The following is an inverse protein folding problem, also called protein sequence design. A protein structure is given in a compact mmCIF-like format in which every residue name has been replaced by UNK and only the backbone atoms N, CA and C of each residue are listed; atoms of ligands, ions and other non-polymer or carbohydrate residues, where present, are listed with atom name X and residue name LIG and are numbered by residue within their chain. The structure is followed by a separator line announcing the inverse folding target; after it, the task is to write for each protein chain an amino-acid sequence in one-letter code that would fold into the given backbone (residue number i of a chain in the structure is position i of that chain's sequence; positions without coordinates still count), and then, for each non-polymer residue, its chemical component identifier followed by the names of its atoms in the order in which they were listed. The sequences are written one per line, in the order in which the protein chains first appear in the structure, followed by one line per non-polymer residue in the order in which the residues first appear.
data_IF_575273606527
#
_entry.id   IF_575273606527
#
_cell.length_a   1.000
_cell.length_b   1.000
_cell.length_c   1.000
_cell.angle_alpha   90.00
_cell.angle_beta   90.00
_cell.angle_gamma   90.00
#
_symmetry.space_group_name_H-M   'P 1'
#
loop_
_entity.id
_entity.type
_entity.pdbx_description
1 polymer ?
#
# COMPACT_ATOMS: atom_id res chain seq x y z
N UNK A 1 10.09 -11.58 2.15
CA UNK A 1 9.56 -12.02 1.16
C UNK A 1 10.75 -12.18 0.10
N UNK A 2 10.83 -10.68 -0.79
CA UNK A 2 11.25 -9.88 -2.01
C UNK A 2 12.92 -10.67 -2.01
N UNK A 3 13.59 -10.32 -1.48
CA UNK A 3 15.03 -11.00 -1.68
C UNK A 3 15.32 -12.26 -1.52
N UNK A 4 14.85 -12.82 0.09
CA UNK A 4 15.34 -14.48 -0.11
C UNK A 4 14.46 -15.27 -1.51
N UNK A 5 13.66 -14.85 -1.40
CA UNK A 5 12.86 -15.55 -2.95
C UNK A 5 13.49 -15.32 -4.27
N UNK A 6 14.03 -14.00 -4.65
CA UNK A 6 14.57 -13.53 -5.79
C UNK A 6 15.79 -13.99 -5.93
N UNK A 7 16.60 -13.70 -4.65
CA UNK A 7 17.94 -14.79 -4.07
C UNK A 7 18.07 -16.29 -4.52
N UNK A 8 17.25 -16.84 -4.01
CA UNK A 8 17.21 -18.54 -3.90
C UNK A 8 16.73 -18.71 -5.54
N UNK A 9 15.70 -17.63 -6.23
CA UNK A 9 15.52 -18.00 -7.89
C UNK A 9 16.75 -18.07 -8.42
N UNK A 10 17.56 -17.53 -7.99
CA UNK A 10 19.28 -17.24 -8.77
C UNK A 10 20.04 -18.33 -8.39
N UNK A 11 19.91 -19.22 -7.45
CA UNK A 11 20.54 -20.36 -6.81
C UNK A 11 20.53 -21.62 -8.17
N UNK A 12 21.34 -21.70 -8.74
CA UNK A 12 21.17 -23.21 -9.77
C UNK A 12 20.79 -24.46 -9.55
N UNK A 13 21.29 -24.78 -8.26
CA UNK A 13 21.39 -25.66 -7.35
C UNK A 13 20.46 -26.16 -6.76
N UNK A 14 19.62 -25.04 -6.12
CA UNK A 14 18.75 -25.30 -5.20
C UNK A 14 17.45 -24.01 -5.07
N UNK A 15 16.99 -24.05 -6.17
CA UNK A 15 15.97 -23.03 -6.30
C UNK A 15 14.89 -23.37 -5.70
N UNK A 16 14.25 -22.22 -4.93
CA UNK A 16 13.11 -22.54 -3.89
C UNK A 16 12.04 -22.42 -4.54
N UNK A 17 12.02 -21.03 -5.58
CA UNK A 17 11.12 -20.94 -6.64
C UNK A 17 11.82 -20.79 -7.75
N UNK A 18 11.44 -20.89 -9.07
CA UNK A 18 11.59 -20.58 -10.77
C UNK A 18 11.43 -19.02 -10.87
N UNK A 19 12.75 -18.76 -11.19
CA UNK A 19 12.68 -17.32 -11.68
C UNK A 19 11.94 -16.72 -12.08
N UNK A 20 10.88 -17.14 -12.77
CA UNK A 20 9.87 -16.62 -13.41
C UNK A 20 8.70 -16.67 -12.65
N UNK A 21 8.61 -17.21 -11.73
CA UNK A 21 7.58 -17.49 -10.70
C UNK A 21 7.53 -15.92 -9.86
N UNK A 22 9.01 -15.93 -9.18
CA UNK A 22 9.33 -14.96 -8.68
C UNK A 22 9.50 -13.79 -8.94
N UNK A 23 9.40 -13.36 -10.35
CA UNK A 23 9.45 -12.21 -11.49
C UNK A 23 8.15 -12.06 -11.24
N UNK A 24 7.05 -12.71 -11.61
CA UNK A 24 5.77 -12.50 -11.48
C UNK A 24 5.24 -12.28 -10.23
N UNK A 25 5.71 -12.81 -9.13
CA UNK A 25 4.50 -12.68 -7.87
C UNK A 25 4.80 -11.36 -7.28
N UNK A 26 6.18 -10.90 -7.33
CA UNK A 26 6.60 -9.24 -7.06
C UNK A 26 6.93 -8.64 -7.71
N UNK A 27 6.31 -8.29 -9.23
CA UNK A 27 6.17 -7.61 -10.03
C UNK A 27 7.31 -6.35 -10.01
N UNK A 28 6.95 -4.85 -9.52
CA UNK A 28 7.68 -4.11 -9.63
C UNK A 28 7.50 -3.70 -8.19
N UNK A 29 7.44 -4.53 -7.16
CA UNK A 29 7.23 -3.50 -5.81
C UNK A 29 8.27 -3.31 -5.14
N UNK A 30 10.12 -3.45 -6.06
CA UNK A 30 10.88 -2.66 -5.55
C UNK A 30 10.82 -1.09 -5.89
N UNK A 31 10.26 -0.62 -7.26
CA UNK A 31 10.37 0.75 -7.38
C UNK A 31 9.05 1.44 -6.75
N UNK A 32 8.12 0.46 -6.40
CA UNK A 32 6.91 1.19 -5.61
C UNK A 32 7.33 1.13 -4.20
N UNK A 33 8.57 0.41 -3.57
CA UNK A 33 9.38 0.85 -2.16
C UNK A 33 9.95 2.18 -2.25
N UNK A 34 10.68 1.99 -3.37
CA UNK A 34 11.94 3.39 -3.62
C UNK A 34 11.25 4.50 -3.96
N UNK A 35 9.87 4.60 -4.30
CA UNK A 35 9.47 6.16 -4.70
C UNK A 35 8.66 6.38 -3.23
N UNK A 36 8.34 5.05 -2.74
CA UNK A 36 7.79 5.75 -1.53
C UNK A 36 8.71 6.05 0.24
N UNK A 37 9.60 5.60 0.04
CA UNK A 37 10.91 5.84 1.19
C UNK A 37 11.62 7.20 0.31
N UNK A 38 11.46 7.54 -0.61
CA UNK A 38 12.09 9.11 -1.18
C UNK A 38 10.78 9.71 -0.36
N UNK A 39 9.34 9.89 -0.74
CA UNK A 39 8.80 10.57 -0.17
C UNK A 39 8.56 10.50 1.64
N UNK A 40 8.56 9.29 1.57
CA UNK A 40 8.54 9.24 3.74
C UNK A 40 10.41 10.11 4.30
N UNK A 41 11.40 10.05 3.31
CA UNK A 41 12.66 10.53 4.02
C UNK A 41 12.18 12.21 3.70
N UNK A 42 11.54 12.63 2.56
CA UNK A 42 11.13 14.21 2.59
C UNK A 42 10.09 14.56 3.76
N UNK A 43 9.15 13.58 3.39
CA UNK A 43 8.05 14.08 4.85
C UNK A 43 8.49 14.03 6.33
N UNK A 44 9.65 12.84 6.34
CA UNK A 44 9.90 13.13 8.06
C UNK A 44 11.32 14.21 8.29
N UNK A 45 12.30 14.84 7.13
CA UNK A 45 12.60 15.77 7.02
C UNK A 45 11.58 16.77 7.08
N UNK A 46 10.69 17.33 6.24
CA UNK A 46 9.73 18.44 6.51
C UNK A 46 9.36 18.57 7.86
N UNK A 47 8.96 17.50 8.37
CA UNK A 47 8.64 17.15 9.86
C UNK A 47 9.48 17.43 11.38
N UNK A 48 10.52 17.39 10.52
CA UNK A 48 11.45 18.19 11.31
C UNK A 48 12.03 19.34 11.24
N UNK A 49 11.89 19.92 10.01
CA UNK A 49 12.30 21.64 9.94
C UNK A 49 13.66 21.95 9.41
N UNK A 50 13.66 20.33 8.73
CA UNK A 50 15.16 19.81 8.11
C UNK A 50 15.00 20.35 6.73
N UNK A 51 14.02 20.95 6.18
CA UNK A 51 14.07 21.64 4.94
C UNK A 51 13.66 22.82 4.14
N UNK A 52 13.86 23.79 3.63
CA UNK A 52 13.36 25.08 2.82
C UNK A 52 12.11 25.33 3.68
N UNK A 53 11.89 26.51 4.38
CA UNK A 53 10.93 26.75 5.09
C UNK A 53 9.88 26.58 3.84
N UNK A 54 9.88 27.05 2.89
CA UNK A 54 9.29 27.12 1.62
C UNK A 54 8.82 26.48 1.27
N UNK A 55 9.35 24.95 1.46
CA UNK A 55 8.50 23.56 1.35
C UNK A 55 7.71 22.87 2.39
N UNK A 56 6.32 22.79 1.58
CA UNK A 56 5.05 22.87 2.13
C UNK A 56 4.46 21.44 1.86
N UNK A 57 3.44 20.68 2.68
CA UNK A 57 3.16 19.32 2.57
C UNK A 57 2.62 19.14 1.01
N UNK A 58 2.38 20.53 0.28
CA UNK A 58 1.87 20.34 -1.15
C UNK A 58 2.69 20.22 -1.82
N UNK A 59 3.67 21.05 -1.65
CA UNK A 59 4.62 21.20 -2.47
C UNK A 59 5.79 19.50 -3.08
N UNK A 60 5.90 18.33 -1.68
CA UNK A 60 6.07 17.46 -1.13
C UNK A 60 5.19 16.74 -2.31
N UNK A 61 3.58 16.53 -1.88
CA UNK A 61 2.40 15.75 -2.32
C UNK A 61 2.62 16.08 -4.28
N UNK A 62 2.96 17.02 -4.68
CA UNK A 62 2.97 17.33 -6.10
C UNK A 62 3.90 16.52 -6.69
N UNK A 63 5.45 16.80 -5.96
CA UNK A 63 6.59 16.62 -6.87
C UNK A 63 6.65 15.19 -6.53
N UNK A 64 6.14 14.28 -5.52
CA UNK A 64 6.65 12.54 -5.49
C UNK A 64 4.94 11.99 -6.25
N UNK A 65 4.20 12.27 -6.24
CA UNK A 65 3.03 11.83 -6.39
C UNK A 65 3.23 11.37 -8.66
N UNK A 66 3.73 12.06 -8.48
CA UNK A 66 4.25 12.06 -10.61
C UNK A 66 4.97 10.65 -10.37
N UNK A 67 5.88 10.48 -9.87
CA UNK A 67 6.62 9.03 -9.67
C UNK A 67 5.57 8.47 -8.98
N UNK A 68 4.74 7.96 -8.59
CA UNK A 68 3.29 7.45 -8.14
C UNK A 68 3.12 6.36 -9.58
N UNK A 69 3.13 6.85 -10.67
CA UNK A 69 3.29 6.25 -11.62
C UNK A 69 3.43 4.71 -11.74
N UNK A 70 4.45 3.91 -11.33
CA UNK A 70 5.13 2.53 -10.78
C UNK A 70 3.69 1.58 -10.46
N UNK A 71 3.18 2.80 -9.71
CA UNK A 71 1.43 1.44 -9.55
C UNK A 71 0.98 1.44 -10.20
N UNK A 72 0.53 1.75 -11.28
CA UNK A 72 -0.13 1.34 -12.49
C UNK A 72 0.20 0.16 -12.80
N UNK A 73 1.29 -0.08 -12.97
CA UNK A 73 2.05 -1.42 -13.34
C UNK A 73 1.77 -3.16 -11.99
N UNK A 74 2.05 -2.24 -11.04
CA UNK A 74 1.74 -3.18 -9.97
C UNK A 74 0.30 -3.27 -9.48
N UNK A 75 -0.49 -2.75 -10.06
CA UNK A 75 -1.62 -3.29 -9.52
C UNK A 75 -2.23 -3.64 -10.76
N UNK A 76 -1.76 -3.39 -12.40
CA UNK A 76 -2.68 -4.33 -13.14
C UNK A 76 -1.78 -5.86 -13.25
N UNK A 77 -0.18 -6.00 -12.48
CA UNK A 77 -0.35 -7.55 -12.18
C UNK A 77 -0.75 -7.90 -10.63
N UNK A 78 -0.77 -6.94 -9.91
CA UNK A 78 -1.60 -7.74 -8.79
C UNK A 78 -2.26 -9.26 -9.04
N UNK A 79 -3.30 -9.17 -9.14
CA UNK A 79 -4.45 -10.28 -9.27
C UNK A 79 -3.48 -11.68 -10.01
N UNK A 80 -2.70 -11.59 -11.41
CA UNK A 80 -1.89 -12.88 -11.69
C UNK A 80 -0.68 -12.90 -10.76
N UNK A 81 -0.21 -11.79 -10.19
CA UNK A 81 0.81 -12.01 -8.76
C UNK A 81 -0.01 -12.65 -8.10
N UNK A 82 -1.13 -12.54 -7.00
CA UNK A 82 -1.61 -13.19 -6.09
C UNK A 82 -2.12 -14.53 -6.72
N UNK A 83 -2.90 -15.04 -7.82
CA UNK A 83 -3.10 -16.35 -8.04
C UNK A 83 -1.63 -17.37 -8.32
N UNK A 84 -0.50 -16.56 -9.12
CA UNK A 84 0.66 -17.40 -9.27
C UNK A 84 1.57 -17.86 -8.14
N UNK A 85 1.36 -16.80 -6.75
CA UNK A 85 1.54 -17.35 -5.31
C UNK A 85 1.02 -18.47 -4.94
N UNK A 86 -0.67 -18.30 -4.89
CA UNK A 86 -1.83 -19.59 -4.59
C UNK A 86 -1.10 -20.76 -5.02
N UNK A 87 -0.99 -20.70 -6.69
CA UNK A 87 -0.81 -21.91 -7.34
C UNK A 87 0.31 -22.37 -6.88
N UNK A 88 1.14 -21.96 -7.18
CA UNK A 88 2.26 -21.85 -6.18
C UNK A 88 2.95 -22.57 -5.01
N UNK A 89 1.90 -21.94 -4.03
CA UNK A 89 1.78 -22.52 -2.37
C UNK A 89 1.43 -24.33 -2.99
N UNK A 90 0.38 -24.69 -3.36
CA UNK A 90 -0.32 -25.93 -3.74
C UNK A 90 0.90 -26.49 -4.34
N UNK A 91 1.51 -26.26 -4.99
CA UNK A 91 2.26 -27.02 -6.24
C UNK A 91 3.68 -27.63 -5.38
N UNK A 92 4.56 -26.67 -4.47
CA UNK A 92 5.28 -26.70 -4.50
C UNK A 92 5.47 -26.69 -2.65
N UNK A 93 5.79 -27.91 -2.39
CA UNK A 93 5.92 -28.03 -0.45
C UNK A 93 7.00 -26.67 0.11
N UNK A 94 7.86 -26.85 -0.58
CA UNK A 94 9.45 -26.03 -0.17
C UNK A 94 8.83 -24.15 -0.14
N UNK A 95 8.35 -24.03 -1.32
CA UNK A 95 7.46 -22.77 -0.63
C UNK A 95 6.31 -22.68 0.22
N UNK A 96 5.42 -23.66 0.19
CA UNK A 96 4.86 -23.12 1.43
C UNK A 96 5.34 -23.57 2.61
N UNK A 97 6.09 -24.12 2.80
CA UNK A 97 6.90 -24.39 3.89
C UNK A 97 8.01 -22.87 4.18
N UNK A 98 8.21 -22.37 3.37
CA UNK A 98 8.75 -20.83 3.45
C UNK A 98 8.01 -20.09 3.52
N UNK A 99 6.94 -19.64 3.15
CA UNK A 99 5.84 -18.93 3.34
C UNK A 99 5.09 -19.08 5.01
N UNK A 100 4.91 -20.44 5.61
CA UNK A 100 5.04 -20.66 6.73
C UNK A 100 5.84 -20.13 7.74
N UNK A 101 7.14 -20.47 7.50
CA UNK A 101 8.46 -19.86 7.92
C UNK A 101 8.13 -18.42 8.24
N UNK A 102 8.16 -17.40 6.62
CA UNK A 102 8.48 -16.38 7.17
C UNK A 102 7.10 -15.99 7.64
N UNK A 103 6.16 -16.17 8.01
CA UNK A 103 4.62 -15.19 8.68
C UNK A 103 4.72 -15.55 10.10
N UNK A 104 6.16 -16.29 10.75
CA UNK A 104 5.81 -16.81 12.30
C UNK A 104 7.18 -15.90 12.69
N UNK A 105 8.22 -14.83 11.36
CA UNK A 105 8.92 -14.05 12.31
C UNK A 105 8.23 -12.83 12.23
N UNK A 106 8.74 -12.13 13.79
CA UNK A 106 7.83 -10.93 14.26
C UNK A 106 7.74 -9.64 13.15
N UNK A 107 8.63 -9.54 11.99
CA UNK A 107 9.06 -8.51 11.61
C UNK A 107 7.50 -8.62 10.35
N UNK A 108 6.66 -9.91 10.25
CA UNK A 108 6.15 -10.17 9.60
C UNK A 108 4.31 -10.09 9.95
N UNK A 109 4.25 -9.18 11.17
CA UNK A 109 3.47 -9.68 12.36
C UNK A 109 2.12 -10.54 11.99
N UNK A 110 2.83 -11.85 11.49
CA UNK A 110 1.25 -12.63 11.42
C UNK A 110 1.16 -12.37 10.21
N UNK A 111 1.27 -11.84 9.15
CA UNK A 111 0.73 -11.18 7.97
C UNK A 111 1.50 -12.48 6.63
N UNK A 112 0.56 -13.59 6.18
CA UNK A 112 0.70 -13.55 5.05
C UNK A 112 1.08 -13.15 3.69
N UNK A 113 2.23 -13.91 2.59
CA UNK A 113 2.15 -13.35 1.51
C UNK A 113 1.12 -12.39 0.62
N UNK A 114 -0.33 -13.10 0.74
CA UNK A 114 -1.36 -12.55 0.30
C UNK A 114 -1.49 -10.89 0.71
N UNK A 115 -1.52 -10.88 2.12
CA UNK A 115 -1.98 -9.73 2.98
C UNK A 115 -0.56 -8.77 2.71
N UNK A 116 0.08 -9.39 2.63
CA UNK A 116 0.99 -8.11 1.93
C UNK A 116 1.28 -7.62 0.97
N UNK A 117 1.16 -8.58 -0.44
CA UNK A 117 0.98 -8.01 -1.77
C UNK A 117 -0.02 -6.94 -2.08
N UNK A 118 -1.39 -7.26 -1.38
CA UNK A 118 -2.71 -6.07 -1.36
C UNK A 118 -2.32 -5.17 -1.10
N UNK A 119 -1.32 -4.77 -0.11
CA UNK A 119 -1.18 -3.42 0.23
C UNK A 119 -0.82 -2.25 -0.56
N UNK A 120 0.18 -2.20 -1.85
CA UNK A 120 0.26 -1.27 -2.19
C UNK A 120 -1.09 -0.70 -3.30
N UNK A 121 -1.90 -2.06 -3.39
CA UNK A 121 -3.27 -1.54 -4.62
C UNK A 121 -4.71 -0.71 -2.95
N UNK A 122 -4.27 -1.33 -1.97
CA UNK A 122 -4.85 -0.54 -0.87
C UNK A 122 -4.55 0.64 -0.30
N UNK A 123 -2.92 0.79 -0.90
CA UNK A 123 -2.19 2.57 -0.34
C UNK A 123 -2.92 3.68 -1.28
N UNK A 124 -3.42 3.04 -2.39
CA UNK A 124 -3.60 4.44 -3.25
C UNK A 124 -5.14 5.00 -2.75
N UNK A 125 -6.52 3.93 -2.63
CA UNK A 125 -7.50 4.79 -2.18
C UNK A 125 -6.80 5.26 -0.54
N UNK A 126 -6.19 4.99 0.08
CA UNK A 126 -6.11 5.63 1.39
C UNK A 126 -5.39 7.04 0.74
N UNK A 127 -4.43 7.06 -0.05
CA UNK A 127 -4.09 8.84 -0.77
C UNK A 127 -5.02 9.47 -1.01
N UNK A 128 -5.91 8.87 -2.01
CA UNK A 128 -6.80 9.83 -2.20
C UNK A 128 -7.99 10.39 -1.28
N UNK A 129 -8.49 9.39 -0.03
CA UNK A 129 -9.03 9.83 1.36
C UNK A 129 -8.01 11.07 2.06
N UNK A 130 -7.22 10.82 1.93
CA UNK A 130 -6.09 11.48 3.33
C UNK A 130 -6.04 13.24 2.48
N UNK A 131 -5.91 12.81 1.46
CA UNK A 131 -5.63 14.32 0.13
C UNK A 131 -7.07 15.11 0.14
N UNK A 132 -8.07 14.54 0.08
CA UNK A 132 -9.52 14.65 0.17
C UNK A 132 -9.56 15.58 1.33
N UNK A 133 -9.48 14.72 2.71
CA UNK A 133 -9.59 15.09 3.71
C UNK A 133 -8.46 16.70 4.15
N UNK A 134 -7.38 16.50 3.95
CA UNK A 134 -6.27 17.72 3.65
C UNK A 134 -7.03 18.77 3.09
N UNK A 135 -7.28 18.91 1.80
CA UNK A 135 -8.19 19.88 0.99
C UNK A 135 -9.24 20.57 1.76
N UNK A 136 -10.06 20.31 2.81
CA UNK A 136 -11.24 20.31 2.97
C UNK A 136 -10.73 21.20 4.83
N UNK A 137 -9.37 20.90 4.84
CA UNK A 137 -8.89 21.76 5.70
C UNK A 137 -7.94 22.94 5.49
N UNK A 138 -7.52 23.30 3.87
CA UNK A 138 -6.92 24.01 3.60
C UNK A 138 -7.76 25.34 3.04
N UNK A 139 -7.26 26.67 3.25
CA UNK A 139 -8.18 27.54 2.42
C UNK A 139 -8.05 27.59 1.48
N UNK A 140 -9.00 28.25 0.10
CA UNK A 140 -8.86 27.53 -1.14
C UNK A 140 -7.97 28.36 -1.80
N UNK A 141 -7.69 30.13 -1.46
CA UNK A 141 -6.63 30.54 -1.49
C UNK A 141 -5.32 30.28 -1.27
N UNK A 142 -5.11 29.19 -0.26
CA UNK A 142 -3.78 28.36 -0.46
C UNK A 142 -2.71 27.75 -1.64
N UNK A 143 -1.70 28.43 -1.65
CA UNK A 143 -1.22 27.56 -2.99
C UNK A 143 -1.20 26.04 -2.54
N UNK A 144 -1.23 25.77 -1.44
CA UNK A 144 -1.25 24.00 -1.41
C UNK A 144 -2.27 23.49 -1.66
N UNK A 145 -3.61 24.42 -1.73
CA UNK A 145 -5.10 23.92 -2.22
C UNK A 145 -5.31 23.28 -3.84
N UNK A 146 -4.11 23.72 -4.48
CA UNK A 146 -3.92 23.76 -6.30
C UNK A 146 -2.89 22.27 -6.13
N UNK A 147 -2.18 22.55 -5.22
CA UNK A 147 -0.96 21.60 -5.17
C UNK A 147 -1.47 19.91 -4.77
N UNK A 148 -2.02 19.66 -3.91
CA UNK A 148 -2.86 18.91 -3.20
C UNK A 148 -4.25 18.11 -4.24
N UNK A 149 -4.53 19.28 -5.01
CA UNK A 149 -5.68 18.70 -5.89
C UNK A 149 -4.87 18.02 -6.97
N UNK A 150 -3.51 18.54 -7.74
CA UNK A 150 -3.04 17.76 -8.38
C UNK A 150 -2.20 16.12 -7.68
N UNK A 151 -1.91 16.52 -7.14
CA UNK A 151 -1.65 15.15 -6.68
C UNK A 151 -2.74 13.83 -6.51
N UNK A 152 -3.97 14.74 -5.73
CA UNK A 152 -5.10 13.84 -5.89
C UNK A 152 -5.69 13.26 -7.08
N UNK A 153 -5.74 14.12 -8.13
CA UNK A 153 -5.96 13.54 -9.55
C UNK A 153 -5.17 12.51 -10.14
N UNK A 154 -3.67 12.90 -9.39
CA UNK A 154 -2.75 11.15 -9.97
C UNK A 154 -3.33 10.35 -9.17
N UNK A 155 -3.16 10.18 -7.90
CA UNK A 155 -3.69 8.86 -7.47
C UNK A 155 -4.78 8.47 -8.09
N UNK A 156 -6.16 9.19 -7.86
CA UNK A 156 -7.05 8.85 -8.42
C UNK A 156 -7.50 8.57 -9.95
N UNK A 157 -6.03 8.79 -10.90
CA UNK A 157 -5.88 8.00 -12.12
C UNK A 157 -5.43 6.70 -12.04
N UNK A 158 -4.48 6.42 -11.05
CA UNK A 158 -3.89 5.40 -10.44
C UNK A 158 -4.90 4.56 -9.90
N UNK A 159 -6.18 5.04 -9.04
CA UNK A 159 -7.18 4.35 -8.30
C UNK A 159 -7.96 3.28 -9.42
N UNK A 160 -8.49 4.40 -10.81
CA UNK A 160 -9.25 3.89 -11.60
C UNK A 160 -9.10 2.62 -12.29
N UNK A 161 -7.56 2.14 -12.17
CA UNK A 161 -7.12 0.08 -11.99
C UNK A 161 -7.21 -0.76 -11.19
N UNK A 162 -7.56 0.02 -9.95
CA UNK A 162 -7.77 -0.54 -9.04
C UNK A 162 -9.19 -1.28 -9.09
N UNK A 163 -9.47 -2.50 -8.01
CA UNK A 163 -10.83 -3.43 -8.16
C UNK A 163 -11.49 -2.24 -6.78
N UNK A 164 -12.77 -1.91 -7.54
CA UNK A 164 -14.05 -1.47 -6.75
C UNK A 164 -14.17 -1.87 -5.52
N UNK A 165 -13.92 -2.97 -5.43
CA UNK A 165 -14.23 -3.63 -3.94
C UNK A 165 -13.16 -3.20 -2.92
N UNK A 166 -11.53 -3.19 -3.39
CA UNK A 166 -10.74 -2.98 -2.73
C UNK A 166 -10.93 -1.23 -2.33
N UNK A 167 -11.51 -0.25 -3.36
CA UNK A 167 -11.44 1.24 -2.67
C UNK A 167 -12.50 1.10 -1.79
N UNK A 168 -14.04 0.38 -1.90
CA UNK A 168 -15.26 0.76 -1.24
C UNK A 168 -14.47 -0.13 0.09
N UNK A 169 -13.66 -1.45 0.62
CA UNK A 169 -13.41 -1.81 2.07
C UNK A 169 -12.33 -0.74 2.52
N UNK A 170 -11.62 -0.18 1.53
CA UNK A 170 -10.92 1.17 2.22
C UNK A 170 -11.69 2.16 2.86
N UNK A 171 -12.43 2.66 1.87
CA UNK A 171 -13.40 3.56 2.34
C UNK A 171 -14.48 3.42 3.55
N UNK A 172 -15.19 2.13 3.49
CA UNK A 172 -15.32 1.75 4.72
C UNK A 172 -14.91 1.77 6.11
N UNK A 173 -13.84 1.06 6.08
CA UNK A 173 -12.39 0.82 7.19
C UNK A 173 -12.32 2.97 7.69
N UNK A 174 -12.31 3.37 6.28
CA UNK A 174 -11.84 5.08 7.06
C UNK A 174 -13.42 5.68 7.43
N UNK A 175 -14.35 5.60 7.33
CA UNK A 175 -15.46 5.70 7.61
C UNK A 175 -15.72 5.71 9.28
N UNK A 176 -15.43 4.25 9.63
CA UNK A 176 -15.50 3.71 10.74
C UNK A 176 -14.31 4.78 11.73
N UNK A 177 -13.09 4.65 11.12
CA UNK A 177 -12.12 5.81 12.00
C UNK A 177 -12.36 7.16 11.78
N UNK A 178 -12.85 7.63 11.11
CA UNK A 178 -13.56 9.06 11.40
C UNK A 178 -14.86 9.28 11.97
N UNK A 179 -15.49 8.02 12.35
CA UNK A 179 -17.10 8.57 13.15
C UNK A 179 -17.05 8.25 14.11
N UNK A 180 -15.80 7.15 14.79
CA UNK A 180 -15.47 6.67 16.08
C UNK A 180 -14.45 7.55 16.99
N UNK A 181 -15.22 8.39 18.09
CA UNK A 181 -13.87 9.57 18.91
C UNK A 181 -12.84 8.35 19.41
N UNK A 182 -11.68 8.73 19.25
CA UNK A 182 -10.31 8.18 19.80
C UNK A 182 -10.01 6.41 19.06
N UNK A 183 -10.84 5.99 17.96
CA UNK A 183 -10.24 4.90 17.51
C UNK A 183 -9.33 4.67 16.82
N UNK A 184 -8.36 3.66 16.42
CA UNK A 184 -7.19 3.60 17.11
C UNK A 184 -6.52 3.67 15.28
N UNK A 185 -5.33 3.86 15.55
CA UNK A 185 -4.68 4.26 13.70
C UNK A 185 -4.80 3.43 13.07
N UNK A 186 -4.74 2.17 13.47
CA UNK A 186 -4.36 1.18 13.23
C UNK A 186 -5.51 0.43 12.19
N UNK A 187 -6.71 0.75 12.63
CA UNK A 187 -7.89 0.12 12.06
C UNK A 187 -8.32 0.11 10.24
N UNK A 188 -7.52 1.13 9.39
CA UNK A 188 -7.04 0.78 8.50
C UNK A 188 -6.16 -0.06 7.90
N UNK A 189 -6.02 -1.27 7.99
CA UNK A 189 -4.91 -2.44 7.79
C UNK A 189 -5.37 -3.21 6.33
N UNK A 190 -4.35 -3.73 6.21
CA UNK A 190 -4.67 -4.49 4.95
C UNK A 190 -5.01 -5.64 5.47
N UNK A 191 -5.41 -6.04 6.76
CA UNK A 191 -5.77 -7.25 7.13
C UNK A 191 -6.80 -7.36 8.26
N UNK A 192 -7.59 -6.22 8.08
CA UNK A 192 -8.68 -5.84 8.46
C UNK A 192 -9.84 -5.94 6.75
N UNK A 193 -10.98 -6.43 7.61
CA UNK A 193 -12.43 -6.08 6.70
C UNK A 193 -13.78 -6.32 7.75
N UNK A 194 -14.44 -4.91 7.06
CA UNK A 194 -15.83 -4.82 7.65
C UNK A 194 -16.54 -6.05 7.45
N UNK A 195 -17.45 -6.29 8.59
CA UNK A 195 -17.72 -7.90 8.39
C UNK A 195 -19.67 -7.36 8.90
N UNK A 196 -19.68 -6.12 9.48
CA UNK A 196 -21.35 -5.46 9.95
C UNK A 196 -20.84 -4.92 10.81
N UNK A 197 -22.22 -4.12 11.30
CA UNK A 197 -22.53 -2.87 12.41
C UNK A 197 -23.80 -4.03 13.10
N UNK A 198 -23.90 -3.67 14.39
CA UNK A 198 -24.83 -4.02 15.03
C UNK A 198 -25.10 -3.10 16.21
N UNK A 199 -25.82 -2.38 16.35
CA UNK A 199 -26.91 -2.01 17.37
C UNK A 199 -27.10 -2.09 18.24
N UNK A 200 -26.70 -1.59 19.67
CA UNK A 200 -26.55 -2.59 21.23
C UNK A 200 -27.23 -1.54 21.98
N UNK A 201 -28.50 -1.74 22.83
CA UNK A 201 -28.67 -1.66 24.27
C UNK A 201 -27.82 -1.70 25.07
N UNK A 202 -27.42 -0.55 26.38
CA UNK A 202 -26.99 -1.07 26.81
C UNK A 202 -28.09 -1.32 28.05
N UNK A 203 -28.20 -2.22 28.90
CA UNK A 203 -29.12 -2.33 29.98
C UNK A 203 -29.00 -2.03 31.41
#
# INVERSE_FOLDING_TARGET
YVVPLRSAARSANNALIPAYDAHVIFGNIERVSEVNERFLGDLEAWNLGEMDPKETIGSLCRDHFVDFHVYKRYINGYQHALTSSRELESKNPLYAAFLQKAREREECRKLGISDLLIMPVQRIPRYTLLLTDLLKTIPEDDPDAARIQLALERVNEIGQLADNQVAESVAELHHIHTTIEGCPPNLISASREFIGAIDVSEI
#
